data_IF_306414854991
#
_entry.id   IF_306414854991
#
_cell.length_a   1.000
_cell.length_b   1.000
_cell.length_c   1.000
_cell.angle_alpha   90.00
_cell.angle_beta   90.00
_cell.angle_gamma   90.00
#
_symmetry.space_group_name_H-M   'P 1'
#
loop_
_entity.id
_entity.type
_entity.pdbx_description
1 polymer ?
#
# COMPACT_ATOMS: atom_id res chain seq x y z
N UNK A 1 27.12 66.21 -51.29
CA UNK A 1 28.29 65.40 -50.77
C UNK A 1 27.97 65.10 -49.49
N UNK A 2 27.76 63.93 -48.38
CA UNK A 2 27.83 63.22 -47.89
C UNK A 2 26.36 62.77 -47.08
N UNK A 3 25.91 62.03 -47.24
CA UNK A 3 24.68 61.19 -46.58
C UNK A 3 24.18 60.89 -45.04
N UNK A 4 23.07 60.71 -44.84
CA UNK A 4 22.65 60.07 -43.81
C UNK A 4 22.12 60.68 -42.74
N UNK A 5 21.27 60.92 -42.19
CA UNK A 5 20.24 59.90 -40.83
C UNK A 5 19.25 60.16 -41.26
N UNK A 6 18.21 59.08 -41.06
CA UNK A 6 16.60 58.95 -40.72
C UNK A 6 16.48 58.07 -39.43
N UNK A 7 16.57 58.87 -38.71
CA UNK A 7 15.76 57.96 -37.40
C UNK A 7 14.89 58.53 -37.06
N UNK A 8 13.42 58.01 -37.61
CA UNK A 8 12.27 58.17 -37.90
C UNK A 8 12.00 57.07 -36.70
N UNK A 9 10.71 57.64 -35.80
CA UNK A 9 10.54 56.62 -34.55
C UNK A 9 9.11 55.83 -35.87
N UNK A 10 8.41 54.66 -35.69
CA UNK A 10 7.79 53.94 -34.75
C UNK A 10 7.60 52.64 -34.47
N UNK A 11 6.29 52.54 -33.64
CA UNK A 11 6.53 50.95 -33.37
C UNK A 11 6.13 50.32 -33.94
N UNK A 12 6.65 48.89 -33.25
CA UNK A 12 5.91 47.48 -33.07
C UNK A 12 6.87 46.79 -31.82
N UNK A 13 5.50 46.46 -31.12
CA UNK A 13 5.79 45.47 -30.26
C UNK A 13 5.71 44.39 -30.29
N UNK A 14 6.81 43.12 -30.09
CA UNK A 14 6.70 41.58 -29.63
C UNK A 14 7.21 40.53 -28.95
N UNK A 15 7.23 40.86 -27.96
CA UNK A 15 7.28 40.13 -26.81
C UNK A 15 7.29 38.92 -26.95
N UNK A 16 7.88 37.72 -27.50
CA UNK A 16 7.39 36.36 -27.62
C UNK A 16 8.36 35.83 -26.10
N UNK A 17 7.58 36.08 -25.43
CA UNK A 17 8.24 35.50 -24.46
C UNK A 17 7.82 33.67 -24.11
N UNK A 18 8.47 33.04 -24.48
CA UNK A 18 8.15 31.76 -24.53
C UNK A 18 8.33 31.02 -23.16
N UNK A 19 7.24 31.71 -21.92
CA UNK A 19 7.56 30.98 -21.08
C UNK A 19 6.81 29.24 -21.11
N UNK A 20 7.74 28.62 -21.16
CA UNK A 20 7.91 27.18 -20.93
C UNK A 20 7.09 26.72 -19.81
N UNK A 21 5.73 26.88 -19.14
CA UNK A 21 5.45 26.36 -18.58
C UNK A 21 5.42 24.51 -19.03
N UNK A 22 6.22 24.80 -18.22
CA UNK A 22 6.43 22.79 -17.79
C UNK A 22 5.59 22.72 -16.24
N UNK A 23 4.40 22.55 -16.92
CA UNK A 23 3.15 22.23 -16.06
C UNK A 23 3.46 20.73 -15.03
N UNK A 24 4.32 20.31 -14.47
CA UNK A 24 4.74 19.01 -13.97
C UNK A 24 3.63 18.86 -13.17
N UNK A 25 2.42 18.29 -13.77
CA UNK A 25 1.51 17.46 -13.23
C UNK A 25 2.35 16.47 -12.19
N UNK A 26 2.49 16.90 -11.36
CA UNK A 26 2.23 16.26 -9.93
C UNK A 26 1.21 14.96 -9.52
N UNK A 27 1.23 14.28 -10.24
CA UNK A 27 0.13 13.20 -9.84
C UNK A 27 0.17 12.61 -8.69
N UNK A 28 -0.84 14.00 -7.81
CA UNK A 28 -1.09 13.53 -6.51
C UNK A 28 -1.26 11.82 -6.13
N UNK A 29 -0.91 11.44 -5.79
CA UNK A 29 -1.11 9.86 -5.28
C UNK A 29 -1.94 10.33 -3.90
N UNK A 30 -3.20 9.47 -4.39
CA UNK A 30 -3.90 9.90 -3.22
C UNK A 30 -3.71 9.14 -2.08
N UNK A 31 -3.44 9.48 -0.63
CA UNK A 31 -3.80 8.57 0.29
C UNK A 31 -4.38 7.24 0.27
N UNK A 32 -4.20 6.18 0.86
CA UNK A 32 -4.25 5.07 0.88
C UNK A 32 -4.74 4.51 2.23
N UNK A 33 -5.72 4.55 2.74
CA UNK A 33 -6.35 4.53 4.06
C UNK A 33 -6.21 2.67 4.16
N UNK A 34 -5.28 1.90 4.94
CA UNK A 34 -5.25 0.49 4.48
C UNK A 34 -5.94 -0.14 6.03
N UNK A 35 -6.12 -1.43 6.46
CA UNK A 35 -6.39 -2.02 7.42
C UNK A 35 -5.51 -3.49 7.04
N UNK A 36 -4.83 -3.78 8.00
CA UNK A 36 -3.77 -5.13 7.81
C UNK A 36 -4.11 -5.77 9.38
N UNK A 37 -4.75 -7.02 9.23
CA UNK A 37 -4.85 -7.98 10.09
C UNK A 37 -4.12 -9.48 9.87
N UNK A 38 -3.14 -9.41 11.07
CA UNK A 38 -2.43 -10.65 11.48
C UNK A 38 -3.14 -11.40 11.93
N UNK A 39 -3.25 -12.62 11.00
CA UNK A 39 -4.34 -14.03 10.90
C UNK A 39 -3.53 -15.37 11.28
N UNK A 40 -3.75 -16.11 12.40
CA UNK A 40 -3.28 -17.34 12.65
C UNK A 40 -4.27 -18.66 12.18
N UNK A 41 -3.72 -19.16 10.84
CA UNK A 41 -3.93 -20.38 10.21
C UNK A 41 -3.77 -21.61 11.40
N UNK A 42 -5.20 -22.88 11.83
CA UNK A 42 -4.66 -23.90 12.37
C UNK A 42 -5.89 -24.88 12.31
N UNK A 43 -5.41 -26.10 12.30
CA UNK A 43 -6.25 -27.40 12.51
C UNK A 43 -7.30 -27.62 13.39
N UNK A 44 -6.33 -27.01 14.99
CA UNK A 44 -6.94 -27.10 16.15
C UNK A 44 -8.05 -26.31 16.19
N UNK A 45 -8.72 -26.82 17.47
CA UNK A 45 -9.89 -26.39 18.01
C UNK A 45 -9.74 -24.79 18.14
N UNK A 46 -10.36 -23.68 18.37
CA UNK A 46 -10.25 -22.67 19.09
C UNK A 46 -9.73 -22.79 20.51
N UNK A 47 -7.82 -21.70 20.93
CA UNK A 47 -7.88 -22.27 21.63
C UNK A 47 -8.30 -21.53 22.93
N UNK A 48 -8.54 -21.53 24.37
CA UNK A 48 -9.55 -21.06 24.76
C UNK A 48 -8.12 -19.29 25.54
N UNK A 49 -8.20 -19.12 24.59
CA UNK A 49 -7.64 -17.25 24.34
C UNK A 49 -8.64 -16.38 24.06
N UNK A 50 -9.19 -15.32 25.13
CA UNK A 50 -10.13 -14.58 25.06
C UNK A 50 -9.48 -13.03 23.87
N UNK A 51 -7.97 -13.32 23.65
CA UNK A 51 -7.55 -12.66 22.52
C UNK A 51 -7.58 -12.98 21.21
N UNK A 52 -8.23 -14.48 20.76
CA UNK A 52 -8.36 -14.60 19.79
C UNK A 52 -9.37 -14.15 18.83
N UNK A 53 -9.72 -13.73 18.20
CA UNK A 53 -11.17 -13.57 17.76
C UNK A 53 -11.44 -14.45 16.47
N UNK A 54 -12.42 -14.67 15.80
CA UNK A 54 -12.42 -15.27 14.28
C UNK A 54 -12.60 -13.77 13.88
N UNK A 55 -11.76 -14.82 12.60
CA UNK A 55 -11.56 -12.93 11.68
C UNK A 55 -13.16 -13.08 10.58
N UNK A 56 -13.27 -12.20 10.26
CA UNK A 56 -14.48 -11.77 9.72
C UNK A 56 -14.80 -12.60 8.70
N UNK A 57 -16.07 -13.10 7.80
CA UNK A 57 -16.23 -14.14 6.95
C UNK A 57 -15.63 -13.58 6.05
N UNK A 58 -15.74 -12.31 5.39
CA UNK A 58 -14.85 -12.33 4.03
C UNK A 58 -13.54 -13.07 4.09
N UNK A 59 -12.71 -12.59 4.94
CA UNK A 59 -11.18 -13.05 5.32
C UNK A 59 -11.11 -14.38 5.33
N UNK A 60 -12.33 -14.96 6.51
CA UNK A 60 -12.57 -16.34 6.25
C UNK A 60 -12.74 -16.74 5.35
N UNK A 61 -13.55 -16.63 4.25
CA UNK A 61 -13.81 -17.58 2.96
C UNK A 61 -12.63 -17.67 1.74
N UNK A 62 -12.08 -16.42 2.20
CA UNK A 62 -10.89 -15.88 1.14
C UNK A 62 -9.67 -16.94 1.79
N UNK A 63 -9.36 -17.15 2.78
CA UNK A 63 -8.59 -17.96 3.33
C UNK A 63 -8.73 -19.64 3.05
N UNK A 64 -10.01 -20.04 3.29
CA UNK A 64 -10.31 -21.47 3.12
C UNK A 64 -10.04 -21.69 1.48
N UNK A 65 -10.75 -20.81 1.00
CA UNK A 65 -10.64 -21.18 -0.85
C UNK A 65 -8.86 -21.15 -1.51
N UNK A 66 -8.16 -20.90 -0.35
CA UNK A 66 -6.74 -21.06 -1.16
C UNK A 66 -5.66 -22.05 -0.44
N UNK A 67 -6.38 -21.97 1.30
CA UNK A 67 -5.14 -22.56 2.02
C UNK A 67 -5.83 -23.68 2.58
N UNK A 68 -5.21 -24.70 3.34
CA UNK A 68 -5.95 -25.90 4.04
C UNK A 68 -6.32 -25.84 5.23
N UNK A 69 -6.14 -24.80 5.89
CA UNK A 69 -6.61 -24.82 7.31
C UNK A 69 -7.96 -24.86 7.79
N UNK A 70 -8.15 -25.28 8.64
CA UNK A 70 -9.53 -25.41 9.18
C UNK A 70 -10.28 -23.56 9.95
N UNK A 71 -9.22 -22.96 11.09
CA UNK A 71 -9.61 -22.31 11.45
C UNK A 71 -8.74 -20.87 11.33
N UNK A 72 -9.29 -20.10 11.49
CA UNK A 72 -8.63 -18.74 11.38
C UNK A 72 -8.67 -17.71 12.50
N UNK A 73 -8.02 -17.00 13.06
CA UNK A 73 -8.53 -16.27 14.58
C UNK A 73 -7.21 -15.07 13.85
N UNK A 74 -8.03 -13.63 14.04
CA UNK A 74 -7.16 -12.76 14.26
C UNK A 74 -6.98 -12.26 15.29
N UNK A 75 -5.19 -12.15 15.98
CA UNK A 75 -4.46 -11.68 16.63
C UNK A 75 -4.43 -10.40 16.71
N UNK A 76 -3.95 -9.45 15.80
CA UNK A 76 -4.29 -7.72 15.87
C UNK A 76 -4.90 -7.58 14.41
N UNK A 77 -4.94 -6.19 14.29
CA UNK A 77 -5.48 -5.35 13.51
C UNK A 77 -4.64 -4.15 13.64
N UNK A 78 -4.83 -3.16 12.46
CA UNK A 78 -3.47 -2.09 12.27
C UNK A 78 -4.35 -1.32 11.22
N UNK A 79 -4.83 -0.01 11.72
CA UNK A 79 -5.39 0.71 10.10
C UNK A 79 -4.18 1.94 10.33
N UNK A 80 -3.88 1.97 8.75
CA UNK A 80 -2.94 3.46 8.72
C UNK A 80 -3.26 3.44 7.26
N UNK A 81 -2.42 4.58 7.32
CA UNK A 81 -2.19 5.57 5.80
C UNK A 81 -1.10 5.58 5.48
N UNK A 82 -1.19 5.01 3.85
CA UNK A 82 0.47 5.05 3.23
C UNK A 82 0.09 6.41 2.04
N UNK A 83 0.95 7.03 2.05
CA UNK A 83 1.20 8.20 1.76
C UNK A 83 2.24 8.38 0.31
N UNK A 84 2.54 9.18 -0.74
CA UNK A 84 3.26 9.28 -2.05
C UNK A 84 5.03 9.12 -0.75
N UNK A 85 4.86 9.83 0.56
CA UNK A 85 6.26 10.22 1.14
C UNK A 85 7.00 9.62 0.70
N UNK A 86 6.65 7.95 0.88
CA UNK A 86 7.73 6.56 1.58
C UNK A 86 7.03 5.95 1.78
N UNK A 87 7.45 4.54 1.84
CA UNK A 87 7.48 3.13 2.59
C UNK A 87 7.21 3.91 4.05
N UNK A 88 5.61 2.96 4.46
CA UNK A 88 5.06 3.03 5.95
C UNK A 88 5.51 1.66 6.58
N UNK A 89 6.09 1.53 7.27
CA UNK A 89 6.19 0.46 8.01
C UNK A 89 5.39 0.25 9.51
N UNK A 90 4.77 -1.15 9.62
CA UNK A 90 3.91 -1.58 10.68
C UNK A 90 4.37 -2.56 11.20
N UNK A 91 4.26 -2.69 12.50
CA UNK A 91 4.59 -3.71 13.48
C UNK A 91 3.30 -4.49 13.83
N UNK A 92 3.23 -5.76 13.21
CA UNK A 92 1.60 -6.43 13.44
C UNK A 92 2.25 -7.82 14.78
N UNK A 93 3.14 -7.66 14.99
CA UNK A 93 3.51 -8.60 16.56
C UNK A 93 5.05 -8.50 16.43
N UNK A 94 5.36 -8.99 17.74
CA UNK A 94 7.02 -8.84 18.25
C UNK A 94 7.89 -9.52 16.82
N UNK A 95 7.44 -10.57 16.12
CA UNK A 95 7.70 -11.27 15.01
C UNK A 95 7.69 -10.70 13.70
N UNK A 96 6.59 -9.94 13.44
CA UNK A 96 5.64 -9.47 12.55
C UNK A 96 5.49 -7.94 12.07
N UNK A 97 6.65 -7.97 10.68
CA UNK A 97 5.92 -6.31 10.15
C UNK A 97 6.02 -6.61 8.52
N UNK A 98 5.35 -5.32 8.59
CA UNK A 98 5.26 -4.59 6.95
C UNK A 98 5.83 -3.75 6.73
N UNK A 99 5.83 -3.77 5.22
CA UNK A 99 6.50 -2.46 4.86
C UNK A 99 5.60 -2.15 3.91
N UNK A 100 4.72 -1.30 3.37
CA UNK A 100 4.17 -0.83 2.37
C UNK A 100 4.27 0.28 2.06
N UNK A 101 4.41 0.36 0.52
CA UNK A 101 5.01 1.93 -0.18
C UNK A 101 4.05 2.25 -1.36
N UNK A 102 3.40 3.37 -1.37
CA UNK A 102 2.53 3.44 -2.56
C UNK A 102 3.69 3.66 -3.63
N UNK A 103 3.04 3.09 -5.08
CA UNK A 103 3.61 2.97 -6.37
C UNK A 103 2.78 4.22 -7.43
N UNK A 104 1.68 4.89 -6.40
CA UNK A 104 0.49 5.81 -7.31
C UNK A 104 -0.63 4.45 -8.06
N UNK A 105 -1.64 5.39 -8.14
CA UNK A 105 -2.94 4.54 -8.74
C UNK A 105 -3.18 3.34 -8.13
N UNK A 106 -3.26 3.80 -7.05
CA UNK A 106 -3.38 2.76 -6.06
C UNK A 106 -2.84 1.16 -5.93
N UNK A 107 -1.77 1.18 -6.57
CA UNK A 107 -0.54 0.50 -6.64
C UNK A 107 0.19 0.00 -5.43
N UNK A 108 0.50 -0.99 -4.97
CA UNK A 108 1.79 -0.95 -3.52
C UNK A 108 2.56 -2.09 -3.93
N UNK A 109 4.05 -1.40 -3.22
CA UNK A 109 4.77 -2.46 -2.97
C UNK A 109 4.84 -2.85 -1.68
N UNK A 110 5.00 -4.32 -1.41
CA UNK A 110 4.49 -5.05 -0.17
C UNK A 110 5.33 -5.53 0.37
N UNK A 111 6.39 -5.38 1.41
CA UNK A 111 7.29 -6.20 2.02
C UNK A 111 6.84 -6.83 3.41
N UNK A 112 6.95 -8.42 3.16
CA UNK A 112 6.62 -8.93 5.12
C UNK A 112 8.02 -9.30 5.42
N UNK A 113 8.07 -9.09 6.91
CA UNK A 113 8.85 -9.54 7.37
C UNK A 113 8.55 -10.56 8.45
N UNK A 114 9.13 -11.94 8.78
CA UNK A 114 9.14 -12.85 9.57
C UNK A 114 10.25 -12.71 10.30
N UNK A 115 10.13 -12.47 11.76
CA UNK A 115 11.37 -12.67 12.79
C UNK A 115 12.25 -11.81 12.38
N UNK A 116 11.97 -10.93 12.06
CA UNK A 116 13.48 -9.71 11.46
C UNK A 116 13.77 -9.96 9.79
N UNK A 117 13.41 -11.07 9.15
CA UNK A 117 13.81 -11.29 7.78
C UNK A 117 12.78 -11.07 6.85
N UNK A 118 13.13 -10.68 5.93
CA UNK A 118 11.71 -10.39 4.78
C UNK A 118 11.62 -11.86 4.29
N UNK A 119 10.31 -11.96 4.18
CA UNK A 119 9.61 -13.67 3.47
C UNK A 119 9.28 -13.46 2.50
N UNK A 120 8.36 -12.44 2.06
CA UNK A 120 7.50 -11.92 0.77
C UNK A 120 7.65 -10.73 0.74
N UNK A 121 7.91 -10.36 -0.60
CA UNK A 121 7.82 -9.23 -1.55
C UNK A 121 6.84 -8.83 -2.74
N UNK A 122 6.07 -8.48 -2.68
CA UNK A 122 5.14 -8.79 -3.78
C UNK A 122 4.75 -7.01 -3.94
N UNK A 123 4.00 -6.42 -5.19
CA UNK A 123 4.15 -5.52 -6.12
C UNK A 123 2.34 -5.85 -6.27
N UNK A 124 0.79 -5.38 -6.24
CA UNK A 124 0.16 -5.46 -6.57
C UNK A 124 -0.64 -3.88 -6.45
N UNK A 125 -1.88 -4.45 -7.38
CA UNK A 125 -3.02 -3.30 -7.47
C UNK A 125 -3.90 -3.42 -6.28
N UNK A 126 -4.51 -2.68 -5.30
CA UNK A 126 -5.24 -3.42 -4.56
C UNK A 126 -6.40 -2.44 -5.02
N UNK A 127 -7.75 -2.73 -4.91
CA UNK A 127 -9.47 -2.52 -5.47
C UNK A 127 -9.60 -1.97 -3.89
N UNK A 128 -10.86 -1.60 -3.78
CA UNK A 128 -11.77 -1.62 -3.26
C UNK A 128 -12.77 -2.85 -3.24
N UNK A 129 -12.90 -3.64 -1.84
CA UNK A 129 -13.17 -4.50 -1.20
C UNK A 129 -12.50 -6.08 -1.76
N UNK A 130 -10.92 -5.70 -2.36
CA UNK A 130 -10.12 -6.75 -2.62
C UNK A 130 -9.84 -6.92 -1.43
N UNK A 131 -9.40 -8.06 -0.67
CA UNK A 131 -8.00 -9.12 0.37
C UNK A 131 -7.54 -9.52 -0.81
N UNK A 132 -5.96 -8.52 -0.02
CA UNK A 132 -4.68 -8.95 -0.18
C UNK A 132 -4.02 -9.94 0.64
N UNK A 133 -3.91 -11.25 0.52
CA UNK A 133 -3.15 -12.18 1.44
C UNK A 133 -1.59 -12.21 1.36
N UNK A 134 -1.27 -11.87 2.23
CA UNK A 134 0.81 -12.35 2.53
C UNK A 134 0.77 -12.99 3.20
N UNK A 135 1.07 -14.59 2.52
CA UNK A 135 1.45 -16.15 3.70
C UNK A 135 3.00 -15.84 4.01
N UNK A 136 2.97 -15.90 5.42
CA UNK A 136 4.47 -16.00 6.23
C UNK A 136 4.76 -17.61 6.42
N UNK A 137 5.15 -18.01 6.94
CA UNK A 137 5.70 -19.25 7.22
C UNK A 137 4.65 -20.10 7.89
N UNK A 138 4.66 -21.30 7.53
CA UNK A 138 3.77 -22.16 7.90
C UNK A 138 4.69 -23.20 8.51
N UNK A 139 4.66 -23.41 10.32
CA UNK A 139 5.48 -24.47 10.96
C UNK A 139 4.51 -24.91 12.13
N UNK A 140 4.80 -26.17 12.22
CA UNK A 140 3.94 -26.53 13.35
C UNK A 140 2.32 -26.99 13.31
N UNK A 141 1.60 -27.16 11.83
CA UNK A 141 0.82 -27.20 11.68
C UNK A 141 -0.34 -25.72 11.57
N UNK A 142 0.47 -25.29 11.96
CA UNK A 142 0.32 -23.84 11.62
C UNK A 142 0.97 -22.58 10.56
N UNK A 143 -0.17 -21.37 10.36
CA UNK A 143 0.96 -20.65 9.33
C UNK A 143 0.03 -19.47 9.96
N UNK A 144 0.68 -18.32 9.49
CA UNK A 144 0.96 -16.69 10.00
C UNK A 144 0.56 -16.31 8.51
N UNK A 145 -0.83 -14.98 8.41
CA UNK A 145 -1.21 -14.09 7.25
C UNK A 145 -1.17 -13.07 7.46
N UNK A 146 -0.82 -11.75 7.14
CA UNK A 146 -1.12 -10.79 6.70
C UNK A 146 -2.21 -10.55 5.82
N UNK A 147 -3.54 -9.82 6.11
CA UNK A 147 -4.20 -9.56 5.05
C UNK A 147 -4.43 -7.91 4.97
N UNK A 148 -4.08 -7.75 4.05
CA UNK A 148 -4.68 -6.55 3.59
C UNK A 148 -5.92 -5.66 2.62
N UNK A 149 -6.68 -4.85 2.97
CA UNK A 149 -8.04 -4.25 2.19
C UNK A 149 -7.85 -2.83 2.55
N UNK A 150 -8.22 -1.90 1.73
CA UNK A 150 -8.48 -0.56 1.46
C UNK A 150 -9.81 -0.30 2.31
N UNK A 151 -9.74 0.58 3.46
CA UNK A 151 -10.59 1.20 4.20
C UNK A 151 -11.10 2.40 3.41
N UNK A 152 -12.63 2.29 3.55
CA UNK A 152 -13.12 3.63 3.08
C UNK A 152 -13.59 4.14 4.13
N UNK A 153 -13.38 5.85 3.87
CA UNK A 153 -13.70 6.20 4.77
C UNK A 153 -15.13 7.01 5.24
#
# INVERSE_FOLDING_TARGET
MKKLIPFRQLALAAAAVFLAHACTVRSASADLHLQAQLVWGTNIDKPDDPKLKEVDSQVKDKLRGVFKWKNYFEVNRQNFTVTAAGPKKVKMSDQCEIEVQSLGNASVELKLYGQGKMVVRKTQKIKAGELLVLAGDDKNDTAWFVVLSLIER
#
